data_IF_715610997367
#
_entry.id   IF_715610997367
#
_cell.length_a   1.000
_cell.length_b   1.000
_cell.length_c   1.000
_cell.angle_alpha   90.00
_cell.angle_beta   90.00
_cell.angle_gamma   90.00
#
_symmetry.space_group_name_H-M   'P 1'
#
loop_
_entity.id
_entity.type
_entity.pdbx_description
1 polymer ?
#
# COMPACT_ATOMS: atom_id res chain seq x y z
N UNK A 1 -36.03 -24.55 -6.73
CA UNK A 1 -34.43 -24.85 -5.26
C UNK A 1 -33.81 -24.27 -6.03
N UNK A 2 -33.62 -23.14 -5.28
CA UNK A 2 -32.05 -22.17 -5.47
C UNK A 2 -31.68 -22.63 -4.57
N UNK A 3 -30.31 -23.40 -5.34
CA UNK A 3 -29.24 -23.61 -4.68
C UNK A 3 -28.30 -22.64 -4.05
N UNK A 4 -28.36 -22.84 -3.03
CA UNK A 4 -27.87 -21.41 -2.37
C UNK A 4 -26.25 -21.17 -2.24
N UNK A 5 -26.00 -20.46 -3.93
CA UNK A 5 -24.58 -20.60 -4.16
C UNK A 5 -24.20 -18.91 -3.67
N UNK A 6 -23.15 -18.78 -2.68
CA UNK A 6 -22.68 -17.55 -2.28
C UNK A 6 -22.00 -17.03 -3.86
N UNK A 7 -22.06 -15.85 -4.13
CA UNK A 7 -21.12 -14.89 -5.18
C UNK A 7 -20.80 -13.77 -4.38
N UNK A 8 -19.51 -13.70 -4.84
CA UNK A 8 -18.93 -12.35 -4.55
C UNK A 8 -19.33 -11.29 -5.21
N UNK A 9 -19.55 -10.18 -4.88
CA UNK A 9 -20.17 -9.40 -5.31
C UNK A 9 -18.73 -8.99 -6.49
N UNK A 10 -17.96 -8.45 -6.42
CA UNK A 10 -16.72 -8.11 -7.48
C UNK A 10 -16.13 -9.92 -7.68
N UNK A 11 -16.43 -10.62 -8.77
CA UNK A 11 -15.01 -11.91 -9.58
C UNK A 11 -14.22 -11.08 -9.73
N UNK A 12 -13.12 -11.21 -8.95
CA UNK A 12 -11.44 -10.95 -9.53
C UNK A 12 -10.86 -11.35 -10.73
N UNK A 13 -10.35 -10.86 -11.44
CA UNK A 13 -9.62 -11.42 -12.58
C UNK A 13 -8.48 -12.13 -11.60
N UNK A 14 -7.92 -13.16 -12.45
CA UNK A 14 -6.27 -13.85 -12.18
C UNK A 14 -5.76 -12.65 -11.71
N UNK A 15 -4.71 -12.68 -11.08
CA UNK A 15 -3.43 -11.84 -9.94
C UNK A 15 -2.07 -12.42 -11.09
N UNK A 16 -1.74 -11.70 -11.47
CA UNK A 16 -0.65 -10.96 -12.68
C UNK A 16 0.24 -10.55 -11.92
N UNK A 17 0.29 -10.24 -10.67
CA UNK A 17 1.39 -9.39 -10.34
C UNK A 17 2.60 -10.25 -9.52
N UNK A 18 3.52 -9.45 -10.03
CA UNK A 18 4.83 -10.17 -9.55
C UNK A 18 5.49 -9.63 -8.22
N UNK A 19 5.78 -10.69 -7.22
CA UNK A 19 5.91 -10.65 -6.02
C UNK A 19 7.03 -10.72 -5.43
N UNK A 20 8.15 -10.11 -4.31
CA UNK A 20 9.08 -10.05 -4.09
C UNK A 20 8.76 -10.43 -2.50
N UNK A 21 9.77 -11.88 -1.61
CA UNK A 21 9.88 -12.32 -0.46
C UNK A 21 10.47 -11.00 -0.09
N UNK A 22 9.90 -10.65 1.42
CA UNK A 22 10.31 -9.74 2.11
C UNK A 22 11.26 -10.77 3.26
N UNK A 23 10.64 -11.36 4.01
CA UNK A 23 11.09 -12.37 5.17
C UNK A 23 10.19 -13.28 5.66
N UNK A 24 10.67 -14.31 5.99
CA UNK A 24 9.71 -15.68 6.37
C UNK A 24 9.72 -15.53 7.87
N UNK A 25 10.54 -14.66 8.66
CA UNK A 25 10.65 -14.45 10.43
C UNK A 25 9.68 -14.50 11.15
N UNK A 26 8.25 -13.61 10.71
CA UNK A 26 7.31 -13.52 11.08
C UNK A 26 6.10 -13.59 10.81
N UNK A 27 6.33 -15.20 10.26
CA UNK A 27 4.73 -16.08 9.93
C UNK A 27 5.77 -17.20 10.94
N UNK A 28 4.27 -18.14 11.09
CA UNK A 28 3.94 -19.48 11.42
C UNK A 28 3.13 -20.53 11.39
N UNK A 29 3.56 -21.53 11.48
CA UNK A 29 2.10 -22.45 11.41
C UNK A 29 1.32 -23.39 12.62
N UNK A 30 -0.06 -22.97 13.36
CA UNK A 30 -0.21 -23.57 14.44
C UNK A 30 -1.57 -24.22 13.56
N UNK A 31 -2.06 -25.62 14.81
CA UNK A 31 -3.48 -26.04 14.61
C UNK A 31 -4.25 -26.09 15.62
N UNK A 32 -5.28 -25.24 15.25
CA UNK A 32 -6.25 -25.34 15.95
C UNK A 32 -7.88 -25.97 15.51
N UNK A 33 -8.35 -26.26 16.40
CA UNK A 33 -9.70 -27.65 15.73
C UNK A 33 -9.41 -28.16 14.42
N UNK A 34 -8.30 -29.01 14.73
CA UNK A 34 -7.65 -29.37 13.41
C UNK A 34 -7.27 -28.85 11.78
N UNK A 35 -7.57 -27.51 12.29
CA UNK A 35 -7.80 -26.22 11.16
C UNK A 35 -6.15 -26.13 11.23
N UNK A 36 -5.08 -25.56 10.05
CA UNK A 36 -4.19 -25.12 9.62
C UNK A 36 -3.74 -23.56 10.07
N UNK A 37 -3.46 -22.48 10.80
CA UNK A 37 -4.00 -21.07 11.12
C UNK A 37 -2.24 -21.05 10.99
N UNK A 38 -2.22 -19.39 10.11
CA UNK A 38 -0.75 -19.08 9.65
C UNK A 38 -1.42 -17.83 10.84
N UNK A 39 -0.02 -17.92 11.59
CA UNK A 39 0.55 -16.97 12.64
C UNK A 39 1.17 -15.92 12.17
N UNK A 40 0.90 -14.80 12.66
CA UNK A 40 1.37 -13.72 12.17
C UNK A 40 1.90 -12.47 13.47
N UNK A 41 3.03 -12.44 13.49
CA UNK A 41 3.52 -11.50 14.41
C UNK A 41 3.22 -10.12 14.16
N UNK A 42 3.01 -9.20 14.45
CA UNK A 42 3.01 -7.63 14.46
C UNK A 42 3.85 -6.72 13.46
N UNK A 43 5.40 -7.27 13.97
CA UNK A 43 6.63 -7.00 13.52
C UNK A 43 6.68 -7.09 11.95
N UNK A 44 5.83 -8.04 11.40
CA UNK A 44 6.18 -8.51 10.09
C UNK A 44 4.41 -7.65 9.25
N UNK A 45 3.63 -7.08 9.53
CA UNK A 45 2.82 -6.26 9.08
C UNK A 45 3.58 -5.03 9.28
N UNK A 46 4.33 -4.74 9.94
CA UNK A 46 4.98 -3.67 10.30
C UNK A 46 5.65 -3.29 9.43
N UNK A 47 6.78 -4.29 9.28
CA UNK A 47 7.63 -4.24 8.33
C UNK A 47 7.14 -4.34 7.11
N UNK A 48 6.02 -4.92 6.36
CA UNK A 48 5.39 -5.14 5.38
C UNK A 48 5.10 -3.41 5.51
N UNK A 49 3.95 -2.72 6.02
CA UNK A 49 3.79 -1.46 5.45
C UNK A 49 4.80 -0.54 5.26
N UNK A 50 6.38 -0.42 6.20
CA UNK A 50 7.20 -0.07 5.53
C UNK A 50 7.51 -0.14 4.63
N UNK A 51 7.96 -1.28 4.25
CA UNK A 51 8.13 -1.26 3.31
C UNK A 51 7.33 -0.79 1.93
N UNK A 52 6.43 -1.16 1.69
CA UNK A 52 5.31 -0.77 0.88
C UNK A 52 5.26 0.64 0.85
N UNK A 53 4.96 1.62 1.64
CA UNK A 53 5.14 2.89 1.56
C UNK A 53 6.14 3.74 1.17
N UNK A 54 7.40 2.72 1.94
CA UNK A 54 8.80 3.51 1.06
C UNK A 54 8.77 3.00 -0.27
N UNK A 55 8.59 2.01 -0.50
CA UNK A 55 8.34 1.60 -2.37
C UNK A 55 7.86 2.33 -3.15
N UNK A 56 6.36 2.65 -2.69
CA UNK A 56 5.60 3.66 -3.16
C UNK A 56 5.34 4.80 -3.49
N UNK A 57 6.40 5.18 -2.57
CA UNK A 57 6.76 6.87 -2.65
C UNK A 57 8.09 7.17 -3.52
N UNK A 58 8.53 5.88 -3.94
CA UNK A 58 10.20 6.30 -4.69
C UNK A 58 10.37 5.70 -6.30
N UNK A 59 8.92 4.43 -6.36
CA UNK A 59 8.90 3.94 -7.23
C UNK A 59 7.64 3.65 -8.30
N UNK A 60 7.59 3.47 -9.88
CA UNK A 60 6.11 3.60 -10.44
C UNK A 60 5.87 1.64 -10.84
N UNK A 61 4.44 1.65 -11.19
CA UNK A 61 4.82 0.79 -12.05
C UNK A 61 4.97 0.18 -12.98
N UNK A 62 5.68 -1.13 -13.78
CA UNK A 62 6.51 -0.84 -14.82
C UNK A 62 5.21 -0.80 -16.42
N UNK A 63 3.89 -1.09 -15.95
CA UNK A 63 2.90 -0.43 -16.67
C UNK A 63 2.88 0.79 -17.26
N UNK A 64 2.81 1.55 -15.72
CA UNK A 64 2.64 2.89 -16.02
C UNK A 64 3.79 3.45 -16.52
N UNK A 65 5.98 3.75 -16.01
CA UNK A 65 6.50 3.71 -17.16
C UNK A 65 6.19 3.53 -18.44
N UNK A 66 5.67 2.45 -18.79
CA UNK A 66 5.62 2.31 -20.17
C UNK A 66 4.65 2.94 -20.94
N UNK A 67 3.68 3.30 -20.14
CA UNK A 67 2.84 4.41 -20.70
C UNK A 67 3.20 5.73 -21.09
N UNK A 68 4.12 6.18 -20.02
CA UNK A 68 4.91 7.40 -20.58
C UNK A 68 5.71 7.28 -21.17
N UNK A 69 6.51 6.41 -21.37
CA UNK A 69 7.48 5.91 -22.39
C UNK A 69 7.14 5.60 -23.89
N UNK A 70 5.47 5.22 -24.26
CA UNK A 70 5.28 5.05 -25.32
C UNK A 70 4.83 6.53 -25.85
N UNK A 71 4.06 7.80 -24.71
CA UNK A 71 3.79 8.53 -25.65
C UNK A 71 4.65 9.65 -26.57
N UNK A 72 5.93 9.73 -26.50
CA UNK A 72 6.81 10.05 -27.80
C UNK A 72 6.98 9.52 -29.16
N UNK A 73 6.32 8.77 -28.94
CA UNK A 73 6.48 7.50 -30.11
C UNK A 73 4.94 6.96 -31.08
N UNK A 74 3.77 8.08 -30.33
CA UNK A 74 2.73 7.86 -31.00
C UNK A 74 2.43 8.64 -32.38
N UNK A 75 3.10 9.64 -32.48
CA UNK A 75 3.19 10.16 -33.60
C UNK A 75 1.85 11.66 -33.45
N UNK A 76 1.04 11.23 -32.67
CA UNK A 76 -0.28 12.41 -32.84
C UNK A 76 -0.01 13.12 -31.45
N UNK A 77 0.67 13.03 -30.92
CA UNK A 77 1.41 13.94 -29.23
C UNK A 77 1.90 15.22 -29.76
N UNK A 78 1.27 16.50 -28.67
CA UNK A 78 1.88 17.47 -28.94
C UNK A 78 3.28 17.71 -28.03
N UNK A 79 4.01 18.54 -28.58
CA UNK A 79 5.38 18.87 -27.93
C UNK A 79 5.24 19.17 -26.98
N UNK A 80 3.94 19.52 -25.75
CA UNK A 80 3.88 19.44 -24.03
C UNK A 80 3.72 18.00 -23.85
N UNK A 81 2.88 17.22 -24.69
CA UNK A 81 2.69 15.44 -24.14
C UNK A 81 4.49 15.32 -23.75
N UNK A 82 5.08 15.56 -24.72
CA UNK A 82 6.54 14.76 -24.95
C UNK A 82 7.28 15.62 -23.94
N UNK A 83 7.17 17.00 -23.36
CA UNK A 83 7.81 17.17 -22.59
C UNK A 83 7.36 17.01 -21.30
N UNK A 84 6.49 17.12 -21.10
CA UNK A 84 5.42 16.50 -19.71
C UNK A 84 5.64 14.72 -19.38
N UNK A 85 5.97 14.19 -20.18
CA UNK A 85 6.31 12.74 -20.21
C UNK A 85 7.98 12.14 -19.82
N UNK A 86 8.89 13.52 -20.48
CA UNK A 86 10.01 13.58 -20.13
C UNK A 86 10.19 13.53 -18.71
N UNK A 87 9.65 15.03 -18.24
CA UNK A 87 9.80 15.46 -17.13
C UNK A 87 9.89 14.28 -15.98
N UNK A 88 8.28 13.79 -16.10
CA UNK A 88 7.91 12.51 -14.98
C UNK A 88 8.73 11.28 -15.46
N UNK A 89 9.64 11.17 -16.36
CA UNK A 89 10.31 10.04 -16.79
C UNK A 89 11.65 10.27 -15.38
N UNK A 90 12.14 11.64 -16.05
CA UNK A 90 13.57 11.78 -15.13
C UNK A 90 12.98 11.79 -13.50
N UNK A 91 11.98 12.51 -13.77
CA UNK A 91 11.34 12.89 -11.91
C UNK A 91 11.61 11.28 -11.19
N UNK A 92 10.82 10.39 -11.92
CA UNK A 92 11.24 8.92 -11.40
C UNK A 92 12.67 8.26 -11.06
N UNK A 93 13.05 8.90 -12.19
CA UNK A 93 14.84 8.16 -12.27
C UNK A 93 15.17 8.87 -11.08
N UNK A 94 15.31 9.80 -10.87
CA UNK A 94 15.75 11.12 -8.96
C UNK A 94 14.87 10.30 -8.06
N UNK A 95 14.02 10.05 -8.10
CA UNK A 95 12.87 8.93 -7.04
C UNK A 95 13.73 7.92 -6.71
N UNK A 96 13.78 6.94 -7.65
CA UNK A 96 14.44 6.07 -7.78
C UNK A 96 15.80 5.72 -6.91
N UNK A 97 16.55 6.59 -6.53
CA UNK A 97 17.23 6.70 -5.78
C UNK A 97 16.95 6.44 -4.01
N UNK A 98 15.94 6.96 -3.96
CA UNK A 98 15.73 6.46 -2.50
C UNK A 98 15.79 7.68 -1.17
N UNK A 99 16.32 8.82 -1.69
CA UNK A 99 16.59 9.85 -1.15
C UNK A 99 14.89 11.04 -0.94
N UNK A 100 14.50 11.17 -2.48
CA UNK A 100 13.74 12.09 -2.62
C UNK A 100 12.16 11.81 -3.32
N UNK A 101 10.99 11.86 -2.53
CA UNK A 101 9.62 11.70 -3.00
C UNK A 101 9.49 11.82 -4.72
N UNK A 102 8.94 11.21 -5.13
CA UNK A 102 8.49 11.13 -6.51
C UNK A 102 7.72 12.81 -6.62
N UNK A 103 6.70 12.70 -5.75
CA UNK A 103 5.76 13.53 -5.09
C UNK A 103 6.06 14.83 -4.54
N UNK A 104 5.83 16.05 -3.98
CA UNK A 104 5.68 16.58 -2.68
C UNK A 104 4.61 16.51 -1.61
N UNK A 105 3.46 15.98 -2.39
CA UNK A 105 2.74 15.29 -1.55
C UNK A 105 2.61 13.69 -1.60
N UNK A 106 2.99 13.48 -0.54
CA UNK A 106 3.19 11.97 -0.34
C UNK A 106 2.18 11.30 0.02
N UNK A 107 0.69 12.09 0.13
CA UNK A 107 -0.63 11.17 0.38
C UNK A 107 -0.86 11.03 1.45
N UNK A 108 -2.08 10.42 1.74
CA UNK A 108 -2.57 9.86 2.38
C UNK A 108 -2.40 8.69 2.57
N UNK A 109 -1.87 8.15 3.93
CA UNK A 109 -1.80 6.32 3.97
C UNK A 109 -3.16 5.88 3.67
N UNK A 110 -3.51 4.68 3.04
CA UNK A 110 -4.69 4.01 2.66
C UNK A 110 -4.25 2.41 2.46
N UNK A 111 -4.95 1.74 3.45
CA UNK A 111 -4.47 0.35 3.62
C UNK A 111 -5.70 -0.69 3.47
N UNK A 112 -5.98 -1.23 2.61
CA UNK A 112 -7.03 -2.20 2.49
C UNK A 112 -6.49 -3.30 2.95
N UNK A 113 -7.07 -4.31 3.84
CA UNK A 113 -6.40 -5.56 4.21
C UNK A 113 -7.46 -6.66 3.46
N UNK A 114 -7.28 -7.86 3.72
CA UNK A 114 -8.43 -8.96 3.55
C UNK A 114 -7.48 -10.30 3.98
N UNK A 115 -8.39 -10.39 5.23
CA UNK A 115 -8.01 -11.48 6.23
C UNK A 115 -8.47 -12.35 6.29
N UNK A 116 -7.86 -13.73 5.53
CA UNK A 116 -8.57 -14.73 5.69
C UNK A 116 -8.53 -15.53 7.02
N UNK A 117 -9.91 -16.46 7.50
CA UNK A 117 -10.70 -16.60 8.26
C UNK A 117 -9.71 -17.57 9.03
N UNK A 118 -8.72 -18.04 8.38
CA UNK A 118 -7.51 -19.06 9.37
C UNK A 118 -6.16 -17.96 9.58
N UNK A 119 -6.42 -16.92 9.05
CA UNK A 119 -5.12 -16.08 9.52
C UNK A 119 -5.51 -15.13 11.12
N UNK A 120 -4.12 -15.64 12.18
CA UNK A 120 -4.46 -15.34 12.96
C UNK A 120 -3.56 -14.10 13.30
N UNK A 121 -3.43 -12.92 13.83
CA UNK A 121 -2.39 -11.42 13.54
C UNK A 121 -2.36 -11.76 15.42
N UNK A 122 -1.23 -11.92 15.80
CA UNK A 122 -0.61 -11.52 17.46
C UNK A 122 -0.98 -10.22 17.84
N UNK A 123 -1.68 -9.84 18.46
CA UNK A 123 -1.83 -7.97 18.49
C UNK A 123 -3.05 -7.30 17.90
N UNK A 124 -2.71 -6.03 17.60
CA UNK A 124 -3.88 -5.67 16.75
C UNK A 124 -3.30 -5.26 15.41
N UNK A 125 -3.68 -5.63 14.25
CA UNK A 125 -3.83 -5.21 13.11
C UNK A 125 -3.25 -3.94 12.71
N UNK A 126 -4.50 -3.28 13.06
CA UNK A 126 -4.66 -1.65 12.64
C UNK A 126 -2.96 -0.75 13.65
N UNK A 127 -2.92 -1.03 14.81
CA UNK A 127 -1.69 -0.88 15.49
C UNK A 127 -0.59 -0.90 14.63
N UNK A 128 -0.47 -2.14 14.31
CA UNK A 128 0.87 -2.87 13.63
C UNK A 128 1.19 -2.33 12.06
N UNK A 129 0.26 -1.74 11.74
CA UNK A 129 -0.15 -0.84 10.44
C UNK A 129 0.58 0.64 10.49
N UNK A 130 -0.26 1.09 11.57
CA UNK A 130 -0.56 2.23 11.92
C UNK A 130 1.17 2.85 11.88
N UNK A 131 1.67 2.06 12.60
CA UNK A 131 3.39 1.55 13.29
C UNK A 131 4.40 1.44 12.43
N UNK A 132 3.83 1.03 10.95
CA UNK A 132 4.54 0.98 9.74
C UNK A 132 5.08 2.36 9.00
N UNK A 133 3.47 2.72 8.90
CA UNK A 133 3.22 4.16 8.46
C UNK A 133 3.76 5.34 9.23
N UNK A 134 4.04 5.18 10.37
CA UNK A 134 4.49 5.85 11.10
C UNK A 134 6.29 6.06 11.38
N UNK A 135 6.56 4.69 11.28
CA UNK A 135 8.17 4.75 10.82
C UNK A 135 8.57 5.10 9.30
N UNK A 136 7.98 5.26 8.41
CA UNK A 136 7.97 5.37 7.14
C UNK A 136 8.25 7.04 7.15
N UNK A 137 7.50 7.56 7.10
CA UNK A 137 7.16 8.56 7.13
C UNK A 137 8.13 9.67 8.02
N UNK A 138 8.80 9.12 9.51
CA UNK A 138 9.83 9.86 9.73
C UNK A 138 10.72 9.27 9.69
N UNK A 139 11.34 8.55 8.81
CA UNK A 139 12.82 7.58 8.78
C UNK A 139 13.16 8.23 6.94
N UNK A 140 12.10 8.86 6.17
CA UNK A 140 11.97 8.88 5.13
C UNK A 140 11.64 10.43 4.82
N UNK A 141 12.02 11.00 4.04
CA UNK A 141 11.77 12.61 3.63
C UNK A 141 10.78 12.65 2.41
N UNK A 142 9.92 12.22 3.32
CA UNK A 142 8.53 12.38 3.31
C UNK A 142 7.36 13.37 4.06
N UNK A 143 6.51 14.30 3.13
CA UNK A 143 5.50 15.03 4.12
C UNK A 143 4.24 14.99 4.90
N UNK A 144 4.14 15.05 6.20
CA UNK A 144 2.98 15.02 7.13
C UNK A 144 1.96 15.99 6.57
N UNK A 145 0.85 15.73 5.64
CA UNK A 145 0.16 16.15 5.50
C UNK A 145 -1.43 16.14 6.18
N UNK A 146 -1.23 14.94 6.94
CA UNK A 146 -2.61 15.00 7.63
C UNK A 146 -3.06 16.12 8.78
N UNK A 147 -4.56 16.84 8.83
CA UNK A 147 -5.00 17.61 9.99
C UNK A 147 -5.81 17.15 10.76
N UNK A 148 -5.82 17.21 12.00
CA UNK A 148 -6.95 16.93 12.60
C UNK A 148 -7.61 17.96 13.37
N UNK A 149 -8.93 17.84 13.66
CA UNK A 149 -10.03 18.86 13.81
C UNK A 149 -9.56 19.13 15.47
N UNK A 150 -9.59 20.02 15.89
CA UNK A 150 -9.39 20.24 17.74
C UNK A 150 -11.26 21.11 17.44
N UNK A 151 -12.08 21.86 16.79
CA UNK A 151 -13.47 22.17 16.62
C UNK A 151 -13.50 22.55 15.39
N UNK A 152 -15.15 22.81 14.68
CA UNK A 152 -15.73 23.19 13.30
C UNK A 152 -13.92 23.87 12.84
N UNK A 153 -13.48 25.28 13.59
CA UNK A 153 -12.65 26.20 12.72
C UNK A 153 -11.39 26.01 12.85
N UNK A 154 -11.13 25.05 13.81
CA UNK A 154 -9.53 25.35 14.56
C UNK A 154 -8.91 23.61 13.49
N UNK A 155 -7.78 23.76 13.41
CA UNK A 155 -7.28 22.33 13.33
C UNK A 155 -5.50 22.54 13.46
N UNK A 156 -5.27 21.46 13.25
CA UNK A 156 -3.67 21.27 13.83
C UNK A 156 -2.74 19.90 12.93
N UNK A 157 -1.93 20.14 12.58
CA UNK A 157 -1.22 19.10 11.47
C UNK A 157 -0.75 18.25 13.00
N UNK A 158 -1.01 16.75 12.68
CA UNK A 158 -0.41 15.44 13.08
C UNK A 158 0.97 15.19 13.66
N UNK A 159 1.08 15.92 12.85
CA UNK A 159 2.92 15.81 12.85
C UNK A 159 3.77 14.33 12.54
N UNK A 160 2.57 13.83 11.79
CA UNK A 160 3.33 12.05 11.65
C UNK A 160 2.79 11.69 10.39
N UNK A 161 1.95 12.48 9.40
CA UNK A 161 1.04 11.99 8.65
C UNK A 161 0.02 10.52 8.74
N UNK A 162 -0.10 10.77 10.07
CA UNK A 162 -1.53 10.07 10.94
C UNK A 162 -2.43 10.33 11.08
N UNK A 163 -3.58 9.89 11.38
CA UNK A 163 -4.15 9.00 10.79
C UNK A 163 -4.16 8.24 9.65
N UNK A 164 -4.01 6.91 9.65
CA UNK A 164 -4.25 6.32 8.04
C UNK A 164 -5.47 5.52 8.08
N UNK A 165 -6.09 5.46 7.08
CA UNK A 165 -7.56 4.49 6.52
C UNK A 165 -6.78 3.52 6.55
N UNK A 166 -7.21 2.42 7.55
CA UNK A 166 -7.21 1.27 7.40
C UNK A 166 -8.60 0.41 7.12
N UNK A 167 -8.89 0.05 5.91
CA UNK A 167 -10.06 -1.10 5.82
C UNK A 167 -9.52 -2.71 5.60
N UNK A 168 -10.26 -2.98 7.20
CA UNK A 168 -10.17 -4.53 6.72
C UNK A 168 -11.09 -5.53 6.97
N UNK A 169 -11.00 -6.22 5.69
CA UNK A 169 -12.25 -7.65 5.53
C UNK A 169 -11.80 -8.57 5.90
N UNK A 170 -12.78 -9.25 6.63
CA UNK A 170 -12.88 -11.00 6.06
C UNK A 170 -13.31 -11.36 5.34
N UNK A 171 -12.25 -12.35 5.36
CA UNK A 171 -12.58 -13.76 3.90
C UNK A 171 -12.08 -14.85 4.05
N UNK A 172 -12.07 -15.98 3.49
CA UNK A 172 -11.99 -17.20 3.24
C UNK A 172 -10.26 -17.59 3.34
N UNK A 173 -9.92 -18.30 3.52
CA UNK A 173 -8.64 -19.42 3.31
C UNK A 173 -7.75 -18.64 4.55
N UNK A 174 -6.33 -19.05 4.53
CA UNK A 174 -4.97 -18.70 5.38
C UNK A 174 -3.63 -17.78 4.59
N UNK A 175 -4.55 -16.77 4.53
CA UNK A 175 -3.93 -15.55 3.30
C UNK A 175 -4.17 -13.92 3.95
N UNK A 176 -3.30 -13.13 4.50
CA UNK A 176 -3.62 -12.13 4.83
C UNK A 176 -3.28 -11.16 3.19
N UNK A 177 -4.16 -10.53 2.62
CA UNK A 177 -3.84 -9.93 1.27
C UNK A 177 -3.86 -7.98 1.65
N UNK A 178 -3.01 -7.39 1.17
CA UNK A 178 -3.15 -6.30 1.05
C UNK A 178 -2.97 -5.36 -0.24
N UNK A 179 -3.55 -4.65 -0.25
CA UNK A 179 -3.24 -3.08 -1.01
C UNK A 179 -3.13 -2.05 -0.27
N UNK A 180 -1.72 -1.23 -0.55
CA UNK A 180 -1.59 -0.17 0.31
C UNK A 180 -1.17 0.96 -0.92
N UNK A 181 -1.78 1.94 -0.70
CA UNK A 181 -2.34 3.56 -1.83
C UNK A 181 -1.88 4.35 -0.74
N UNK A 182 -0.83 5.42 -1.28
CA UNK A 182 -0.38 6.42 -1.01
C UNK A 182 -1.31 7.82 -2.08
N UNK A 183 -2.27 7.77 -1.39
CA UNK A 183 -3.54 8.89 -2.24
C UNK A 183 -3.30 10.20 -2.02
N UNK A 184 -2.62 11.07 -3.11
CA UNK A 184 -2.83 12.63 -3.34
C UNK A 184 -3.90 13.05 -3.67
#
# INVERSE_FOLDING_TARGET
MDDETFHEMFPLSGDKTEYRILTSDHVSTAEFDRQKILVIEQEGIKMLTEKAFGDIAHYLRPAHLQQLANIPKDGEESDNDRFGALDLLKNEYIASAGILPMCQDTGTAIIMGKKGQNVWVRGNDEAAISNGVLKTYQELNLRYSNVSPLSMFQEINTGNNLPAQIDLYSTHGDKYKFLFIAKV
#
